data_IF_017570594811
#
_entry.id   IF_017570594811
#
_cell.length_a   1.000
_cell.length_b   1.000
_cell.length_c   1.000
_cell.angle_alpha   90.00
_cell.angle_beta   90.00
_cell.angle_gamma   90.00
#
_symmetry.space_group_name_H-M   'P 1'
#
loop_
_entity.id
_entity.type
_entity.pdbx_description
1 polymer ?
#
# COMPACT_ATOMS: atom_id res chain seq x y z
N UNK A 1 -21.95 -9.06 -14.21
CA UNK A 1 -22.31 -8.70 -13.11
C UNK A 1 -23.02 -10.26 -12.08
N UNK A 2 -23.25 -11.25 -12.46
CA UNK A 2 -23.71 -12.70 -11.41
C UNK A 2 -22.49 -13.03 -10.79
N UNK A 3 -21.15 -12.89 -10.71
CA UNK A 3 -19.88 -13.43 -9.79
C UNK A 3 -19.18 -12.17 -8.77
N UNK A 4 -19.46 -11.53 -9.37
CA UNK A 4 -19.21 -10.26 -8.22
C UNK A 4 -20.28 -10.42 -6.87
N UNK A 5 -21.54 -11.25 -6.58
CA UNK A 5 -21.92 -11.30 -6.37
C UNK A 5 -21.67 -12.43 -5.21
N UNK A 6 -21.16 -13.27 -5.43
CA UNK A 6 -20.58 -14.70 -4.54
C UNK A 6 -19.05 -14.56 -4.01
N UNK A 7 -18.51 -13.24 -4.61
CA UNK A 7 -16.73 -13.50 -3.05
C UNK A 7 -17.83 -12.09 -2.50
N UNK A 8 -18.57 -10.83 -2.90
CA UNK A 8 -18.93 -10.31 -2.18
C UNK A 8 -19.76 -11.02 -1.25
N UNK A 9 -20.53 -11.86 -1.16
CA UNK A 9 -21.46 -12.61 0.05
C UNK A 9 -20.31 -13.24 0.70
N UNK A 10 -18.74 -13.96 0.40
CA UNK A 10 -18.55 -14.13 1.70
C UNK A 10 -18.10 -13.48 2.53
N UNK A 11 -17.18 -12.18 2.14
CA UNK A 11 -17.09 -10.87 2.74
C UNK A 11 -18.05 -10.40 3.66
N UNK A 12 -19.23 -10.58 2.71
CA UNK A 12 -20.04 -9.92 3.55
C UNK A 12 -21.04 -10.49 4.93
N UNK A 13 -20.83 -11.96 4.66
CA UNK A 13 -21.55 -12.61 5.54
C UNK A 13 -20.37 -12.69 6.59
N UNK A 14 -19.00 -13.24 6.66
CA UNK A 14 -18.04 -12.75 7.24
C UNK A 14 -17.91 -11.51 8.35
N UNK A 15 -18.17 -10.45 7.53
CA UNK A 15 -18.45 -9.27 8.38
C UNK A 15 -20.06 -9.38 9.11
N UNK A 16 -21.31 -10.06 9.27
CA UNK A 16 -22.11 -10.31 9.69
C UNK A 16 -21.92 -11.31 10.82
N UNK A 17 -20.73 -12.65 10.74
CA UNK A 17 -20.84 -13.27 11.95
C UNK A 17 -19.60 -12.26 12.96
N UNK A 18 -18.94 -11.89 12.54
CA UNK A 18 -17.92 -11.00 13.73
C UNK A 18 -18.82 -9.52 14.37
N UNK A 19 -19.98 -9.54 13.63
CA UNK A 19 -20.34 -8.08 14.23
C UNK A 19 -21.73 -9.02 15.10
N UNK A 20 -21.99 -10.17 15.10
CA UNK A 20 -22.47 -11.16 16.11
C UNK A 20 -22.01 -11.58 17.41
N UNK A 21 -20.83 -12.11 16.94
CA UNK A 21 -19.70 -12.88 17.69
C UNK A 21 -18.24 -12.66 17.29
N UNK A 22 -17.82 -11.31 17.95
CA UNK A 22 -16.57 -10.45 17.74
C UNK A 22 -15.50 -12.03 17.54
N UNK A 23 -15.25 -11.97 19.22
CA UNK A 23 -14.23 -13.08 19.09
C UNK A 23 -14.32 -14.11 18.67
N UNK A 24 -15.37 -15.15 18.96
CA UNK A 24 -15.24 -16.19 18.16
C UNK A 24 -15.59 -16.55 16.75
N UNK A 25 -16.08 -15.43 16.65
CA UNK A 25 -16.58 -15.58 14.85
C UNK A 25 -14.91 -15.58 14.17
N UNK A 26 -14.44 -14.17 14.65
CA UNK A 26 -13.11 -13.90 13.95
C UNK A 26 -12.13 -15.04 14.70
N UNK A 27 -11.78 -15.80 15.32
CA UNK A 27 -11.26 -16.99 15.57
C UNK A 27 -11.97 -18.35 14.60
N UNK A 28 -13.29 -18.35 14.52
CA UNK A 28 -13.18 -19.14 13.33
C UNK A 28 -12.72 -18.64 11.73
N UNK A 29 -13.11 -17.40 11.54
CA UNK A 29 -12.67 -17.34 10.28
C UNK A 29 -10.81 -17.29 9.96
N UNK A 30 -10.24 -17.25 11.22
CA UNK A 30 -8.86 -17.06 11.09
C UNK A 30 -8.40 -18.81 11.31
N UNK A 31 -9.48 -19.61 11.26
CA UNK A 31 -9.26 -20.82 10.73
C UNK A 31 -9.81 -21.29 10.02
N UNK A 32 -10.53 -21.01 9.75
CA UNK A 32 -11.31 -21.85 8.44
C UNK A 32 -11.27 -21.39 6.67
N UNK A 33 -10.97 -19.77 6.94
CA UNK A 33 -10.34 -19.28 5.45
C UNK A 33 -9.23 -19.86 4.63
N UNK A 34 -8.06 -19.77 5.80
CA UNK A 34 -6.55 -20.43 5.26
C UNK A 34 -6.87 -22.08 4.79
N UNK A 35 -7.41 -22.59 5.79
CA UNK A 35 -7.74 -24.23 5.72
C UNK A 35 -8.59 -24.46 4.27
N UNK A 36 -9.77 -23.38 3.42
CA UNK A 36 -10.54 -23.53 2.58
C UNK A 36 -9.56 -23.00 1.23
N UNK A 37 -8.67 -21.51 1.46
CA UNK A 37 -7.89 -20.61 0.70
C UNK A 37 -7.04 -20.73 0.47
N UNK A 38 -6.28 -21.42 1.48
CA UNK A 38 -4.73 -21.65 1.18
C UNK A 38 -3.95 -22.81 1.52
N UNK A 39 -4.94 -23.98 1.91
CA UNK A 39 -4.20 -25.60 1.90
C UNK A 39 -3.38 -25.77 0.44
N UNK A 40 -2.91 -26.89 0.89
CA UNK A 40 -1.71 -27.18 -0.31
C UNK A 40 -2.18 -27.53 -2.12
N UNK A 41 -3.42 -27.95 -1.69
CA UNK A 41 -4.16 -28.34 -3.33
C UNK A 41 -4.49 -27.22 -3.77
N UNK A 42 -5.41 -26.16 -3.10
CA UNK A 42 -5.95 -25.00 -4.16
C UNK A 42 -4.45 -24.33 -4.42
N UNK A 43 -3.22 -23.86 -3.69
CA UNK A 43 -2.17 -23.25 -4.18
C UNK A 43 -1.57 -24.41 -4.99
N UNK A 44 -1.35 -25.60 -5.15
CA UNK A 44 -0.81 -25.72 -6.28
C UNK A 44 -1.69 -26.23 -7.44
N UNK A 45 -2.87 -25.86 -7.17
CA UNK A 45 -3.77 -25.80 -8.30
C UNK A 45 -3.87 -24.66 -9.37
N UNK A 46 -3.90 -23.62 -8.48
CA UNK A 46 -3.41 -21.85 -8.68
C UNK A 46 -2.04 -22.08 -9.45
N UNK A 47 -1.11 -22.68 -8.86
CA UNK A 47 -0.14 -22.51 -9.62
C UNK A 47 -0.19 -23.25 -10.87
N UNK A 48 -0.49 -24.85 -10.93
CA UNK A 48 -0.55 -25.29 -11.80
C UNK A 48 -0.99 -24.83 -13.49
N UNK A 49 -2.07 -24.17 -12.89
CA UNK A 49 -2.98 -23.37 -13.62
C UNK A 49 -2.31 -22.13 -14.13
N UNK A 50 -1.40 -21.26 -13.82
CA UNK A 50 -0.46 -20.66 -14.09
C UNK A 50 0.60 -20.93 -15.10
N UNK A 51 1.35 -22.07 -14.48
CA UNK A 51 1.86 -22.55 -15.61
C UNK A 51 1.52 -23.38 -16.46
N UNK A 52 0.08 -24.03 -16.66
CA UNK A 52 0.04 -24.47 -17.92
C UNK A 52 -0.57 -23.42 -19.26
N UNK A 53 -0.83 -21.95 -18.72
CA UNK A 53 -0.64 -20.99 -19.29
C UNK A 53 0.55 -20.38 -19.87
N UNK A 54 1.65 -20.17 -18.97
CA UNK A 54 2.73 -19.70 -19.31
C UNK A 54 3.65 -20.82 -20.23
N UNK A 55 3.61 -22.19 -20.08
CA UNK A 55 3.92 -23.38 -20.95
C UNK A 55 3.07 -22.80 -22.63
N UNK A 56 2.39 -22.42 -22.80
CA UNK A 56 1.73 -22.34 -24.18
C UNK A 56 1.94 -21.17 -24.62
N UNK A 57 2.91 -20.50 -24.07
CA UNK A 57 3.39 -19.42 -24.83
C UNK A 57 4.63 -18.88 -25.23
N UNK A 58 4.35 -19.11 -27.08
CA UNK A 58 5.68 -19.00 -27.25
C UNK A 58 6.94 -18.10 -27.13
N UNK A 59 6.53 -16.86 -26.97
CA UNK A 59 7.78 -15.95 -26.78
C UNK A 59 7.30 -14.78 -25.63
N UNK A 60 7.47 -14.19 -24.97
CA UNK A 60 7.36 -13.21 -24.42
C UNK A 60 8.00 -11.63 -24.34
N UNK A 61 7.48 -10.72 -25.97
CA UNK A 61 7.47 -9.76 -26.01
C UNK A 61 7.10 -8.73 -25.47
N UNK A 62 6.32 -8.98 -25.12
CA UNK A 62 4.99 -8.09 -24.51
C UNK A 62 4.12 -8.62 -23.65
N UNK A 63 4.47 -8.17 -21.99
CA UNK A 63 4.11 -8.22 -21.21
C UNK A 63 3.05 -6.90 -20.32
N UNK A 64 1.70 -6.80 -20.45
CA UNK A 64 1.14 -6.03 -19.44
C UNK A 64 1.14 -6.55 -17.97
N UNK A 65 1.33 -5.84 -17.10
CA UNK A 65 1.40 -5.59 -15.54
C UNK A 65 -0.04 -4.53 -15.01
N UNK A 66 -1.44 -5.17 -14.86
CA UNK A 66 -1.95 -4.71 -13.95
C UNK A 66 -1.80 -4.67 -12.74
N UNK A 67 -1.89 -3.25 -12.04
CA UNK A 67 -1.87 -2.89 -10.96
C UNK A 67 -3.45 -3.18 -10.14
N UNK A 68 -3.31 -2.48 -9.14
CA UNK A 68 -4.93 -2.41 -8.69
C UNK A 68 -5.35 -0.91 -8.60
N UNK A 69 -6.88 -0.76 -7.94
CA UNK A 69 -7.42 0.33 -8.09
C UNK A 69 -6.73 1.48 -7.18
N UNK A 70 -6.25 1.09 -6.37
CA UNK A 70 -5.11 1.91 -5.10
C UNK A 70 -4.21 2.51 -5.66
N UNK A 71 -3.65 4.23 -5.07
CA UNK A 71 -2.30 4.52 -5.42
C UNK A 71 -1.28 3.62 -4.90
N UNK A 72 -1.49 2.76 -3.32
CA UNK A 72 -0.41 2.08 -2.46
C UNK A 72 -0.28 1.26 -3.16
N UNK A 73 -0.68 0.54 -4.23
CA UNK A 73 -0.54 -0.99 -5.01
C UNK A 73 -0.02 -0.50 -6.42
N UNK A 74 -0.39 0.57 -6.82
CA UNK A 74 0.58 0.79 -7.85
C UNK A 74 1.64 0.65 -7.80
N UNK A 75 1.86 1.91 -6.34
CA UNK A 75 3.29 1.68 -5.86
C UNK A 75 4.14 0.48 -5.20
N UNK A 76 3.39 -0.35 -5.12
CA UNK A 76 4.11 -1.80 -4.19
C UNK A 76 4.28 -2.84 -5.17
N UNK A 77 2.91 -3.00 -6.36
CA UNK A 77 3.18 -3.84 -7.36
C UNK A 77 3.66 -3.89 -8.19
N UNK A 78 4.83 -2.49 -8.43
CA UNK A 78 6.04 -2.43 -9.81
C UNK A 78 7.27 -3.31 -9.18
N UNK A 79 6.83 -3.87 -7.89
CA UNK A 79 8.10 -4.83 -7.60
C UNK A 79 7.79 -6.48 -8.42
N UNK A 80 6.69 -6.26 -8.73
CA UNK A 80 6.34 -7.64 -10.01
C UNK A 80 7.34 -7.09 -11.36
N UNK A 81 7.08 -6.11 -11.83
CA UNK A 81 7.71 -5.18 -13.14
C UNK A 81 9.09 -5.64 -13.05
N UNK A 82 9.83 -5.04 -11.70
CA UNK A 82 11.48 -5.04 -11.16
C UNK A 82 11.59 -7.07 -11.48
N UNK A 83 10.75 -7.76 -10.74
CA UNK A 83 11.21 -9.51 -10.92
C UNK A 83 11.15 -9.35 -12.46
N UNK A 84 10.12 -9.15 -13.27
CA UNK A 84 9.74 -9.69 -14.45
C UNK A 84 10.95 -9.26 -15.44
N UNK A 85 11.85 -7.94 -14.76
CA UNK A 85 13.40 -7.26 -16.08
C UNK A 85 14.05 -8.21 -15.19
N UNK A 86 14.59 -8.96 -14.06
CA UNK A 86 15.01 -9.60 -14.39
C UNK A 86 15.39 -11.26 -14.97
N UNK A 87 13.86 -11.35 -15.36
CA UNK A 87 13.94 -12.65 -16.74
C UNK A 87 13.75 -12.39 -17.92
N UNK A 88 13.01 -10.70 -18.13
CA UNK A 88 12.91 -10.36 -19.83
C UNK A 88 13.59 -9.50 -19.37
N UNK A 89 14.93 -8.60 -19.88
CA UNK A 89 15.43 -7.31 -19.55
C UNK A 89 15.15 -6.51 -20.84
N UNK A 90 15.34 -6.99 -22.20
CA UNK A 90 14.78 -6.09 -23.08
C UNK A 90 13.26 -6.17 -23.70
N UNK A 91 12.11 -7.33 -22.79
CA UNK A 91 10.99 -6.78 -23.28
C UNK A 91 10.29 -6.22 -23.01
N UNK A 92 9.17 -5.75 -24.14
CA UNK A 92 7.73 -4.66 -23.53
C UNK A 92 7.59 -4.78 -22.42
N UNK A 93 7.59 -4.25 -21.11
CA UNK A 93 6.59 -4.28 -20.11
C UNK A 93 5.95 -2.85 -20.28
N UNK A 94 4.51 -3.16 -20.01
CA UNK A 94 3.66 -2.06 -19.70
C UNK A 94 2.92 -2.16 -18.37
N UNK A 95 3.09 -1.57 -17.93
CA UNK A 95 2.32 -1.05 -16.37
C UNK A 95 0.45 0.01 -16.52
N UNK A 96 -0.40 -0.95 -15.69
CA UNK A 96 -1.82 -0.16 -16.08
C UNK A 96 -1.84 0.22 -14.65
N UNK A 97 -1.91 1.43 -14.31
CA UNK A 97 -2.02 1.59 -13.17
C UNK A 97 -3.28 2.71 -12.49
N UNK A 98 -4.12 2.80 -11.42
CA UNK A 98 -4.51 4.16 -11.24
C UNK A 98 -3.78 5.57 -11.70
N UNK A 99 -4.92 6.40 -12.10
CA UNK A 99 -4.30 7.64 -12.74
C UNK A 99 -3.82 8.58 -11.82
N UNK A 100 -4.17 8.83 -10.83
CA UNK A 100 -3.34 9.28 -9.65
C UNK A 100 -1.84 9.39 -9.04
N UNK A 101 -1.65 7.95 -9.40
CA UNK A 101 -0.30 7.55 -9.25
C UNK A 101 0.37 8.00 -10.45
N UNK A 102 0.06 8.16 -11.33
CA UNK A 102 0.94 8.53 -12.42
C UNK A 102 2.32 9.37 -12.19
N UNK A 103 2.48 10.26 -11.45
CA UNK A 103 3.46 11.40 -10.93
C UNK A 103 3.79 10.83 -10.32
N UNK A 104 3.85 9.68 -9.08
CA UNK A 104 5.13 9.22 -8.38
C UNK A 104 5.83 7.87 -9.30
N UNK A 105 5.23 7.65 -10.43
CA UNK A 105 5.80 5.97 -11.25
C UNK A 105 6.34 6.98 -12.00
N UNK A 106 5.72 7.21 -13.05
CA UNK A 106 6.38 8.00 -14.62
C UNK A 106 7.62 7.89 -14.89
N UNK A 107 8.63 7.99 -13.82
CA UNK A 107 9.86 8.12 -14.20
C UNK A 107 10.49 6.61 -13.86
N UNK A 108 9.72 5.50 -13.20
CA UNK A 108 10.80 4.34 -13.55
C UNK A 108 11.05 3.83 -14.61
N UNK A 109 12.66 3.52 -14.49
CA UNK A 109 13.20 3.06 -15.64
C UNK A 109 12.86 1.59 -16.22
N UNK A 110 12.41 0.83 -15.16
CA UNK A 110 11.61 -0.50 -15.35
C UNK A 110 10.47 -0.64 -16.22
N UNK A 111 10.02 0.05 -16.19
CA UNK A 111 8.41 0.16 -16.88
C UNK A 111 8.92 1.18 -18.40
N UNK A 112 7.91 -0.21 -19.40
CA UNK A 112 8.34 0.21 -21.10
C UNK A 112 7.33 1.29 -21.38
N UNK A 113 6.57 1.25 -20.97
CA UNK A 113 4.99 2.14 -21.30
C UNK A 113 4.30 2.57 -19.76
N UNK A 114 3.87 3.26 -19.51
CA UNK A 114 3.16 3.65 -18.54
C UNK A 114 1.39 3.72 -18.54
N UNK A 115 0.41 3.08 -18.44
CA UNK A 115 -0.88 3.04 -18.76
C UNK A 115 -1.55 3.62 -17.30
N UNK A 116 -1.87 4.92 -17.06
CA UNK A 116 -2.38 5.72 -15.98
C UNK A 116 -3.90 6.00 -15.92
N UNK A 117 -4.68 4.73 -16.56
CA UNK A 117 -5.81 4.65 -17.13
C UNK A 117 -7.20 4.66 -16.09
N UNK A 118 -6.88 3.61 -14.66
CA UNK A 118 -7.74 3.49 -13.96
C UNK A 118 -8.60 4.46 -13.26
N UNK A 119 -9.57 4.77 -12.41
CA UNK A 119 -10.07 5.93 -12.00
C UNK A 119 -9.28 6.02 -11.14
N UNK A 120 -9.33 4.60 -9.80
CA UNK A 120 -9.23 5.09 -8.80
C UNK A 120 -10.26 4.93 -7.56
N UNK A 121 -11.45 4.83 -7.97
CA UNK A 121 -12.69 4.51 -7.13
C UNK A 121 -12.80 3.44 -6.72
N UNK A 122 -12.84 2.92 -5.39
CA UNK A 122 -12.98 2.01 -4.68
C UNK A 122 -13.52 0.40 -5.05
N UNK A 123 -14.41 0.75 -6.43
CA UNK A 123 -14.85 -0.82 -7.04
C UNK A 123 -14.71 0.40 -8.83
N UNK A 124 -14.41 -1.03 -9.64
CA UNK A 124 -14.04 -0.90 -10.65
C UNK A 124 -15.61 0.20 -11.87
N UNK A 125 -15.02 0.97 -12.16
CA UNK A 125 -16.44 1.53 -13.08
C UNK A 125 -16.54 1.68 -14.66
N UNK A 126 -17.11 2.03 -14.98
CA UNK A 126 -17.07 0.82 -16.87
C UNK A 126 -15.92 1.49 -18.02
N UNK A 127 -15.57 3.04 -17.11
CA UNK A 127 -14.51 3.81 -17.97
C UNK A 127 -13.26 2.52 -17.67
N UNK A 128 -12.76 1.89 -16.25
CA UNK A 128 -12.16 1.35 -16.21
C UNK A 128 -12.16 -0.14 -17.08
N UNK A 129 -13.47 -0.76 -17.32
CA UNK A 129 -13.38 -1.68 -18.09
C UNK A 129 -12.79 -1.52 -19.40
N UNK A 130 -13.66 -0.19 -20.01
CA UNK A 130 -13.38 0.24 -21.11
C UNK A 130 -11.90 0.28 -21.75
N UNK A 131 -11.09 0.96 -21.02
CA UNK A 131 -9.64 1.54 -20.88
C UNK A 131 -8.78 -0.04 -20.83
N UNK A 132 -9.26 -1.05 -19.96
CA UNK A 132 -8.67 -2.08 -19.58
C UNK A 132 -8.73 -3.04 -21.02
N UNK A 133 -10.06 -2.73 -21.37
CA UNK A 133 -10.65 -3.62 -23.17
C UNK A 133 -9.43 -3.22 -24.16
N UNK A 134 -9.51 -1.61 -24.41
CA UNK A 134 -8.51 -0.65 -25.20
C UNK A 134 -7.19 -0.81 -24.99
N UNK A 135 -6.73 -1.27 -23.81
CA UNK A 135 -4.92 -1.72 -23.09
C UNK A 135 -4.72 -3.18 -24.21
N UNK A 136 -5.87 -4.01 -23.81
CA UNK A 136 -5.44 -5.00 -24.61
C UNK A 136 -5.64 -5.29 -25.83
N UNK A 137 -6.87 -4.85 -26.69
CA UNK A 137 -6.69 -4.53 -28.02
C UNK A 137 -5.39 -3.84 -28.79
N UNK A 138 -5.03 -2.67 -27.97
CA UNK A 138 -3.93 -1.80 -28.61
C UNK A 138 -2.96 -2.48 -28.29
N UNK A 139 -2.59 -3.28 -27.53
CA UNK A 139 -1.09 -3.63 -26.61
C UNK A 139 -0.99 -5.32 -27.50
N UNK A 140 -1.98 -5.52 -28.07
CA UNK A 140 -1.53 -7.62 -28.29
C UNK A 140 -0.64 -8.26 -27.25
N UNK A 141 -1.03 -8.01 -25.82
CA UNK A 141 0.15 -8.70 -24.87
C UNK A 141 0.29 -10.12 -25.19
N UNK A 142 1.26 -10.77 -24.87
CA UNK A 142 1.67 -12.07 -24.68
C UNK A 142 1.14 -12.60 -23.62
N UNK A 143 1.29 -12.12 -22.50
CA UNK A 143 1.20 -12.23 -21.42
C UNK A 143 0.54 -11.20 -20.42
N UNK A 144 -0.83 -11.25 -19.50
CA UNK A 144 -1.03 -10.47 -18.47
C UNK A 144 -1.17 -10.77 -17.33
N UNK A 145 -0.44 -10.20 -16.34
CA UNK A 145 0.04 -10.31 -14.62
C UNK A 145 -1.52 -9.35 -14.15
N UNK A 146 -2.30 -9.90 -13.76
CA UNK A 146 -3.75 -9.39 -13.18
C UNK A 146 -3.55 -9.03 -11.84
N UNK A 147 -3.46 -8.63 -10.54
CA UNK A 147 -3.13 -8.07 -9.33
C UNK A 147 -4.47 -7.67 -8.67
N UNK A 148 -5.19 -6.99 -9.55
CA UNK A 148 -6.58 -6.41 -9.29
C UNK A 148 -7.32 -7.69 -9.05
N UNK A 149 -7.96 -8.18 -7.74
CA UNK A 149 -9.24 -8.92 -7.35
C UNK A 149 -10.21 -9.08 -8.09
N UNK A 150 -10.98 -7.62 -8.29
CA UNK A 150 -12.03 -7.10 -8.94
C UNK A 150 -12.19 -7.33 -10.49
N UNK A 151 -10.95 -7.18 -11.56
CA UNK A 151 -10.88 -7.96 -12.67
C UNK A 151 -11.03 -9.32 -12.98
N UNK A 152 -12.18 -10.20 -12.93
CA UNK A 152 -12.34 -11.14 -13.29
C UNK A 152 -12.37 -11.46 -14.68
N UNK A 153 -11.77 -12.75 -14.86
CA UNK A 153 -10.96 -13.65 -16.24
C UNK A 153 -12.38 -13.20 -17.31
N UNK A 154 -13.59 -13.40 -16.78
CA UNK A 154 -14.62 -12.88 -18.02
C UNK A 154 -14.05 -11.76 -18.46
N UNK A 155 -13.65 -10.55 -18.26
CA UNK A 155 -12.94 -9.36 -18.78
C UNK A 155 -12.14 -9.20 -19.50
N UNK A 156 -11.46 -10.26 -19.27
CA UNK A 156 -10.52 -10.59 -21.16
C UNK A 156 -10.96 -10.92 -22.00
N UNK A 157 -12.04 -11.54 -21.90
CA UNK A 157 -12.45 -12.48 -23.06
C UNK A 157 -11.40 -13.00 -23.84
N UNK A 158 -11.55 -13.07 -25.15
CA UNK A 158 -10.39 -14.07 -25.91
C UNK A 158 -8.56 -14.06 -25.69
N UNK A 159 -8.82 -13.36 -24.44
CA UNK A 159 -7.01 -12.72 -24.00
C UNK A 159 -6.85 -13.79 -22.50
N UNK A 160 -8.05 -14.33 -21.69
CA UNK A 160 -8.11 -15.41 -20.96
C UNK A 160 -7.24 -15.98 -20.43
N UNK A 161 -6.93 -16.91 -21.27
CA UNK A 161 -5.76 -18.09 -21.43
C UNK A 161 -4.68 -17.55 -21.34
N UNK A 162 -4.11 -15.99 -21.52
CA UNK A 162 -2.90 -15.27 -21.45
C UNK A 162 -2.64 -14.53 -19.79
N UNK A 163 -3.47 -14.38 -19.08
CA UNK A 163 -3.65 -14.02 -18.13
C UNK A 163 -3.17 -14.96 -16.98
N UNK A 164 -2.49 -14.75 -16.06
CA UNK A 164 -1.95 -14.81 -14.86
C UNK A 164 -2.81 -13.93 -13.83
N UNK A 165 -3.39 -14.57 -13.02
CA UNK A 165 -4.54 -14.16 -12.02
C UNK A 165 -4.01 -14.13 -10.24
N UNK A 166 -4.13 -12.65 -9.78
CA UNK A 166 -3.68 -12.29 -8.03
C UNK A 166 -4.07 -14.01 -7.39
N UNK A 167 -4.82 -14.99 -7.98
CA UNK A 167 -5.04 -15.81 -7.19
C UNK A 167 -3.93 -16.88 -6.14
N UNK A 168 -2.71 -16.97 -6.97
CA UNK A 168 -1.96 -17.75 -6.30
C UNK A 168 -1.23 -16.87 -5.29
N UNK A 169 -1.05 -15.89 -5.61
CA UNK A 169 -0.63 -14.77 -4.55
C UNK A 169 -0.90 -14.81 -3.40
N UNK A 170 -2.50 -14.30 -3.19
CA UNK A 170 -3.79 -14.24 -2.55
C UNK A 170 -3.87 -14.82 -1.49
N UNK A 171 -3.40 -16.77 -2.14
CA UNK A 171 -3.17 -17.62 -1.45
C UNK A 171 -2.17 -17.97 -0.23
N UNK A 172 -0.56 -17.46 -1.28
CA UNK A 172 0.09 -17.59 -0.39
C UNK A 172 0.23 -16.40 0.59
N UNK A 173 -0.39 -15.31 0.43
CA UNK A 173 -0.63 -14.49 1.43
C UNK A 173 -1.27 -15.04 2.72
N UNK A 174 -2.22 -15.57 2.39
CA UNK A 174 -3.27 -15.59 3.41
C UNK A 174 -2.76 -17.10 4.03
N UNK A 175 -2.36 -18.07 3.46
CA UNK A 175 -0.90 -18.70 4.27
C UNK A 175 -0.65 -18.52 5.10
N UNK A 176 0.81 -17.79 4.29
CA UNK A 176 1.60 -16.94 5.36
C UNK A 176 1.73 -15.83 6.52
N UNK A 177 0.24 -15.72 6.45
CA UNK A 177 -0.63 -15.00 7.39
C UNK A 177 -0.21 -15.89 8.87
N UNK A 178 -0.40 -17.11 8.50
CA UNK A 178 -0.51 -18.12 9.33
C UNK A 178 0.69 -18.61 10.26
N UNK A 179 1.99 -19.01 9.16
CA UNK A 179 3.23 -19.10 8.92
C UNK A 179 4.18 -17.96 8.73
N UNK A 180 4.83 -17.58 10.56
CA UNK A 180 5.95 -16.92 10.34
C UNK A 180 7.07 -17.04 9.99
N UNK A 181 7.23 -17.60 8.71
CA UNK A 181 8.72 -17.94 8.58
C UNK A 181 9.16 -17.31 7.30
N UNK A 182 7.88 -16.53 6.13
CA UNK A 182 8.54 -15.79 5.65
C UNK A 182 7.72 -14.18 5.80
N UNK A 183 8.07 -13.01 4.79
CA UNK A 183 7.95 -11.59 4.90
C UNK A 183 6.61 -11.75 3.51
N UNK A 184 5.52 -11.03 4.27
CA UNK A 184 4.28 -11.18 3.94
C UNK A 184 3.75 -9.98 3.18
N UNK A 185 4.87 -9.10 3.26
CA UNK A 185 4.20 -7.93 2.33
C UNK A 185 4.08 -8.31 0.56
N UNK A 186 3.04 -7.44 0.29
CA UNK A 186 2.39 -6.92 -1.14
C UNK A 186 3.42 -6.94 -2.54
N UNK A 187 4.72 -6.20 -2.18
CA UNK A 187 5.57 -5.82 -3.12
C UNK A 187 6.37 -7.01 -3.06
N UNK A 188 6.41 -8.05 -1.66
CA UNK A 188 7.59 -9.20 -2.02
C UNK A 188 7.13 -9.90 -2.61
N UNK A 189 5.58 -10.41 -2.05
CA UNK A 189 4.92 -11.48 -2.74
C UNK A 189 4.87 -11.27 -4.11
N UNK A 190 4.56 -10.21 -4.59
CA UNK A 190 4.03 -9.28 -6.08
C UNK A 190 5.75 -10.00 -6.29
N UNK A 191 6.77 -9.34 -6.37
CA UNK A 191 8.42 -9.80 -6.78
C UNK A 191 8.47 -11.37 -6.69
N UNK A 192 7.95 -12.21 -5.53
CA UNK A 192 7.77 -13.83 -5.19
C UNK A 192 7.11 -14.52 -5.91
N UNK A 193 6.12 -14.20 -6.60
CA UNK A 193 5.28 -14.92 -7.50
C UNK A 193 5.84 -14.75 -8.95
N UNK A 194 6.10 -13.58 -9.01
CA UNK A 194 7.20 -13.69 -11.12
C UNK A 194 8.08 -14.39 -10.39
N UNK A 195 9.49 -14.30 -9.60
CA UNK A 195 10.91 -15.50 -9.76
C UNK A 195 9.68 -17.23 -9.49
N UNK A 196 8.94 -17.15 -8.84
CA UNK A 196 8.15 -19.06 -8.59
C UNK A 196 7.55 -19.14 -9.45
N UNK A 197 7.17 -18.42 -10.75
CA UNK A 197 6.46 -18.81 -11.75
C UNK A 197 7.56 -19.41 -13.11
N UNK A 198 9.05 -17.92 -12.96
CA UNK A 198 9.66 -17.82 -14.16
C UNK A 198 10.72 -19.18 -13.76
N UNK A 199 10.99 -19.27 -12.80
CA UNK A 199 12.22 -20.03 -12.20
C UNK A 199 11.88 -21.54 -12.54
N UNK A 200 10.51 -21.83 -12.93
CA UNK A 200 10.19 -23.18 -13.25
C UNK A 200 10.47 -23.13 -14.61
N UNK A 201 10.71 -22.42 -15.40
CA UNK A 201 10.92 -22.43 -16.95
C UNK A 201 12.08 -21.83 -17.22
N UNK A 202 13.01 -20.79 -16.81
CA UNK A 202 13.76 -20.14 -17.03
C UNK A 202 14.96 -19.75 -16.11
N UNK A 203 16.28 -19.66 -15.96
CA UNK A 203 17.11 -18.95 -15.60
C UNK A 203 16.69 -17.58 -15.51
N UNK A 204 16.92 -16.51 -14.47
CA UNK A 204 16.72 -14.99 -14.21
C UNK A 204 18.27 -14.71 -15.54
N UNK A 205 17.98 -13.75 -16.34
CA UNK A 205 19.26 -12.87 -16.84
C UNK A 205 19.89 -11.94 -16.00
N UNK A 206 19.30 -11.83 -14.78
CA UNK A 206 20.06 -10.51 -13.78
C UNK A 206 19.26 -11.47 -12.37
N UNK A 207 20.05 -11.42 -11.23
CA UNK A 207 19.77 -12.21 -10.16
C UNK A 207 20.02 -10.78 -9.23
N UNK A 208 19.11 -9.99 -9.18
CA UNK A 208 18.83 -8.94 -7.78
C UNK A 208 18.05 -9.84 -7.00
N UNK A 209 18.69 -9.35 -5.48
CA UNK A 209 17.92 -9.69 -4.44
C UNK A 209 16.74 -8.52 -4.60
N UNK A 210 15.38 -8.46 -3.71
CA UNK A 210 14.10 -7.89 -3.53
C UNK A 210 15.19 -6.48 -3.14
N UNK A 211 14.71 -5.09 -4.05
CA UNK A 211 15.13 -4.25 -3.93
C UNK A 211 14.32 -3.27 -3.10
N UNK A 212 14.58 -2.33 -3.71
CA UNK A 212 13.59 -1.12 -2.77
C UNK A 212 12.58 -0.77 -3.82
N UNK A 213 11.13 -0.36 -3.24
CA UNK A 213 10.00 0.07 -4.10
C UNK A 213 10.35 1.80 -4.08
N UNK A 214 10.42 1.77 -5.47
CA UNK A 214 10.68 3.14 -5.87
C UNK A 214 9.82 4.07 -6.12
N UNK A 215 9.75 5.45 -5.94
CA UNK A 215 8.94 6.47 -6.69
C UNK A 215 9.57 7.82 -7.06
N UNK A 216 9.56 8.31 -8.20
CA UNK A 216 9.92 9.63 -8.92
C UNK A 216 9.00 10.54 -8.72
N UNK A 217 9.92 11.98 -8.44
CA UNK A 217 9.15 13.10 -8.16
C UNK A 217 9.98 14.10 -9.24
N UNK A 218 9.09 14.93 -9.82
CA UNK A 218 9.23 16.05 -10.35
C UNK A 218 9.82 17.43 -9.96
N UNK A 219 10.62 18.33 -11.12
CA UNK A 219 11.19 19.38 -9.71
C UNK A 219 10.10 20.32 -9.86
N UNK A 220 8.78 20.52 -9.96
CA UNK A 220 8.03 21.20 -10.00
C UNK A 220 7.20 20.90 -8.55
N UNK A 221 7.26 19.32 -8.38
CA UNK A 221 6.61 18.82 -7.25
C UNK A 221 7.59 18.94 -6.08
N UNK A 222 8.90 19.22 -5.95
CA UNK A 222 9.90 19.39 -4.70
C UNK A 222 9.76 20.41 -4.79
N UNK A 223 9.95 21.46 -5.56
CA UNK A 223 9.67 23.16 -5.60
C UNK A 223 8.36 23.68 -5.00
N UNK A 224 7.33 22.62 -5.20
CA UNK A 224 6.09 23.16 -4.03
C UNK A 224 6.49 22.72 -2.93
N UNK A 225 7.39 21.68 -2.51
CA UNK A 225 7.43 21.00 -1.22
C UNK A 225 8.10 22.12 -0.52
N UNK A 226 9.37 22.62 -1.20
CA UNK A 226 10.46 23.68 -0.71
C UNK A 226 9.83 25.09 -0.16
N UNK A 227 8.82 25.64 -1.13
CA UNK A 227 7.98 25.84 -0.65
C UNK A 227 7.29 26.63 0.18
N UNK A 228 6.45 25.10 0.27
CA UNK A 228 5.55 25.45 1.92
C UNK A 228 6.48 25.01 3.17
N UNK A 229 8.11 24.36 2.88
CA UNK A 229 8.77 24.56 4.11
C UNK A 229 8.98 25.84 4.19
N UNK A 230 9.57 26.68 3.20
CA UNK A 230 9.86 28.66 3.28
C UNK A 230 8.77 29.05 4.23
N UNK A 231 7.59 29.09 3.15
CA UNK A 231 6.44 29.90 3.77
C UNK A 231 6.20 29.66 5.31
N UNK A 232 6.23 28.12 5.37
CA UNK A 232 6.05 28.62 6.93
C UNK A 232 7.02 28.21 7.72
N UNK A 233 7.88 28.89 7.52
CA UNK A 233 9.35 29.32 8.56
C UNK A 233 9.86 27.51 9.09
N UNK A 234 9.62 26.57 8.51
CA UNK A 234 9.99 25.29 8.93
C UNK A 234 11.54 25.12 8.98
N UNK A 235 12.35 24.96 9.88
CA UNK A 235 13.84 25.16 10.04
C UNK A 235 14.68 24.07 10.54
N UNK A 236 15.20 23.28 9.82
CA UNK A 236 15.74 21.81 9.74
C UNK A 236 16.48 21.85 11.23
N UNK A 237 17.22 22.96 12.05
CA UNK A 237 17.74 22.84 13.33
C UNK A 237 17.18 21.28 14.49
N UNK A 238 15.76 21.38 14.16
CA UNK A 238 14.90 20.84 15.07
C UNK A 238 14.50 19.66 14.45
N UNK A 239 13.50 18.77 15.28
CA UNK A 239 13.00 17.44 14.57
C UNK A 239 11.09 17.94 13.82
N UNK A 240 11.46 17.72 12.59
CA UNK A 240 9.75 17.72 12.06
C UNK A 240 9.20 16.25 11.87
N UNK A 241 7.93 16.54 13.04
CA UNK A 241 7.32 14.91 13.09
C UNK A 241 6.04 15.49 11.68
N UNK A 242 5.47 14.64 10.67
CA UNK A 242 4.35 14.68 9.99
C UNK A 242 3.64 13.60 10.50
N UNK A 243 2.50 14.26 10.70
CA UNK A 243 0.90 13.25 11.36
C UNK A 243 0.16 12.91 9.57
N UNK A 244 -0.08 11.74 8.94
CA UNK A 244 -1.44 12.39 8.23
C UNK A 244 -2.62 11.34 8.61
N UNK A 245 -3.66 12.54 9.48
CA UNK A 245 -4.55 11.78 9.76
C UNK A 245 -5.31 10.93 9.19
N UNK A 246 -5.66 10.93 8.43
CA UNK A 246 -6.48 10.23 7.26
C UNK A 246 -6.21 9.05 6.56
N UNK A 247 -7.05 8.25 6.29
CA UNK A 247 -7.35 7.30 5.36
C UNK A 247 -8.37 6.95 4.73
N UNK A 248 -8.48 6.02 3.59
CA UNK A 248 -8.79 5.45 2.48
C UNK A 248 -10.54 5.08 2.76
N UNK A 249 -10.64 4.44 4.53
CA UNK A 249 -11.31 3.96 4.81
C UNK A 249 -11.53 4.61 6.44
N UNK A 250 -12.42 4.67 6.91
CA UNK A 250 -13.15 4.66 8.48
C UNK A 250 -12.74 3.54 9.55
N UNK A 251 -12.02 1.96 8.63
CA UNK A 251 -11.95 1.32 9.63
C UNK A 251 -10.13 0.65 9.60
N UNK A 252 -9.30 1.91 8.88
CA UNK A 252 -8.10 2.02 8.90
C UNK A 252 -7.58 3.30 9.07
N UNK A 253 -8.65 4.41 9.81
CA UNK A 253 -8.33 5.67 10.31
C UNK A 253 -7.97 5.23 11.74
N UNK A 254 -7.09 6.07 12.52
CA UNK A 254 -6.82 6.10 13.84
C UNK A 254 -8.05 7.15 14.27
N UNK A 255 -8.76 6.61 15.38
CA UNK A 255 -10.22 7.26 15.82
C UNK A 255 -9.37 8.65 15.98
N UNK A 256 -10.28 9.72 16.06
CA UNK A 256 -9.82 10.97 16.32
C UNK A 256 -9.28 11.46 18.21
N UNK A 257 -9.88 11.11 18.89
CA UNK A 257 -9.48 10.90 20.35
C UNK A 257 -8.28 10.66 20.72
N UNK A 258 -7.48 9.52 19.75
CA UNK A 258 -6.14 8.90 19.70
C UNK A 258 -5.35 9.64 19.12
N UNK A 259 -5.71 10.28 17.79
CA UNK A 259 -5.04 11.25 17.05
C UNK A 259 -4.70 12.57 17.94
N UNK A 260 -5.91 13.35 18.86
CA UNK A 260 -5.48 14.26 19.60
C UNK A 260 -4.34 13.66 20.87
N UNK A 261 -5.26 12.58 21.05
CA UNK A 261 -3.95 12.54 22.09
C UNK A 261 -2.29 11.83 21.79
N UNK A 262 -1.93 11.61 20.62
CA UNK A 262 -1.01 11.51 19.67
C UNK A 262 -0.33 13.16 19.70
N UNK A 263 -1.08 13.76 19.30
CA UNK A 263 -0.28 15.17 18.96
C UNK A 263 0.20 15.54 19.84
N UNK A 264 -0.76 15.82 21.47
CA UNK A 264 -0.58 16.45 22.46
C UNK A 264 0.82 15.84 23.06
N UNK A 265 1.37 14.82 23.20
CA UNK A 265 2.33 13.90 23.16
C UNK A 265 3.30 13.95 22.49
N UNK A 266 3.72 14.23 21.29
CA UNK A 266 4.45 14.89 19.99
C UNK A 266 4.68 16.09 20.35
N UNK A 267 3.62 17.07 20.57
CA UNK A 267 3.75 18.44 20.96
C UNK A 267 4.92 18.97 22.43
N UNK A 268 4.77 17.50 23.27
CA UNK A 268 5.10 18.11 24.60
C UNK A 268 6.81 17.70 24.76
N UNK A 269 7.19 16.92 23.54
CA UNK A 269 8.28 16.15 23.29
C UNK A 269 9.52 17.51 22.67
N UNK A 270 10.94 17.92 23.84
CA UNK A 270 11.40 19.04 23.83
C UNK A 270 11.90 19.03 22.36
N UNK A 271 12.34 18.02 21.57
CA UNK A 271 13.27 18.08 20.57
C UNK A 271 12.44 18.28 19.19
N UNK A 272 10.70 17.97 19.32
CA UNK A 272 10.17 18.16 18.58
C UNK A 272 9.20 19.85 18.40
N UNK A 273 9.98 20.53 17.47
CA UNK A 273 9.40 21.43 17.00
C UNK A 273 8.09 21.87 16.57
N UNK A 274 8.36 20.74 14.97
CA UNK A 274 7.13 21.36 13.71
C UNK A 274 6.33 20.18 13.99
N UNK A 275 5.03 19.76 14.06
CA UNK A 275 4.05 18.91 13.77
C UNK A 275 3.33 19.23 12.33
N UNK A 276 3.88 19.01 11.72
CA UNK A 276 3.05 18.38 10.42
C UNK A 276 2.20 18.39 10.63
N UNK A 277 0.36 18.65 10.10
CA UNK A 277 -0.60 17.85 10.36
C UNK A 277 -1.28 17.87 8.50
N UNK A 278 -1.48 16.61 7.70
CA UNK A 278 -1.98 16.45 6.58
C UNK A 278 -3.36 16.79 6.77
N UNK A 279 -4.25 17.80 5.96
CA UNK A 279 -5.58 17.67 5.82
C UNK A 279 -6.58 16.06 5.37
N UNK A 280 -7.50 16.36 5.47
CA UNK A 280 -8.41 15.10 5.16
C UNK A 280 -8.72 15.43 3.79
N UNK A 281 -8.65 13.98 3.36
CA UNK A 281 -9.09 14.00 1.73
C UNK A 281 -10.79 13.24 1.77
N UNK A 282 -10.92 11.99 2.39
CA UNK A 282 -11.68 11.47 3.00
C UNK A 282 -12.77 11.40 3.95
N UNK A 283 -11.95 12.00 5.06
CA UNK A 283 -12.69 12.81 6.00
C UNK A 283 -12.30 13.84 6.16
N UNK A 284 -13.59 14.44 5.38
CA UNK A 284 -13.18 16.26 5.35
C UNK A 284 -13.20 16.68 6.98
N UNK A 285 -12.23 17.75 6.80
CA UNK A 285 -12.11 18.41 7.98
C UNK A 285 -11.36 17.96 9.03
N UNK A 286 -11.00 16.86 8.92
CA UNK A 286 -10.02 16.26 10.12
C UNK A 286 -8.95 16.91 11.03
N UNK A 287 -7.99 17.65 10.61
CA UNK A 287 -7.25 18.80 10.58
C UNK A 287 -7.66 19.79 11.67
N UNK A 288 -9.01 20.30 10.91
CA UNK A 288 -9.75 21.44 11.94
C UNK A 288 -10.31 20.72 13.35
N UNK A 289 -10.81 19.45 13.23
CA UNK A 289 -11.52 18.84 14.61
C UNK A 289 -10.26 18.65 15.43
N UNK A 290 -9.12 18.71 15.15
CA UNK A 290 -8.21 18.40 15.58
C UNK A 290 -7.24 19.48 16.43
N UNK A 291 -7.09 20.72 15.77
CA UNK A 291 -6.73 22.00 16.05
C UNK A 291 -7.78 22.37 16.76
N UNK A 292 -8.85 22.19 16.60
CA UNK A 292 -9.92 22.69 17.65
C UNK A 292 -9.94 22.06 19.27
N UNK A 293 -9.60 20.61 19.07
CA UNK A 293 -9.17 19.99 20.30
C UNK A 293 -8.09 20.03 21.04
N UNK A 294 -6.78 20.50 20.22
CA UNK A 294 -5.65 20.76 20.90
C UNK A 294 -5.43 22.26 21.77
N UNK A 295 -4.92 22.49 22.90
CA UNK A 295 -4.77 23.72 23.52
C UNK A 295 -4.14 24.43 23.11
N UNK A 296 -4.10 25.63 22.51
CA UNK A 296 -3.65 26.86 21.86
C UNK A 296 -2.10 27.35 21.76
N UNK A 297 -1.61 26.51 23.54
CA UNK A 297 0.07 26.52 24.27
C UNK A 297 0.79 25.32 22.97
N UNK A 298 -0.12 24.64 22.61
CA UNK A 298 0.29 23.39 21.64
C UNK A 298 0.28 23.71 20.17
N UNK A 299 -0.66 24.74 19.80
CA UNK A 299 -0.89 24.41 18.51
C UNK A 299 -0.10 25.71 17.55
N UNK A 300 0.76 26.26 18.47
CA UNK A 300 2.09 26.92 17.75
C UNK A 300 2.80 25.77 17.13
N UNK A 301 3.25 24.73 17.41
CA UNK A 301 3.73 23.97 16.71
C UNK A 301 3.20 23.12 15.44
N UNK A 302 1.80 23.36 15.66
CA UNK A 302 1.17 22.56 14.76
C UNK A 302 0.74 23.30 13.02
N UNK A 303 1.50 22.90 11.59
CA UNK A 303 1.31 23.29 10.83
C UNK A 303 0.32 22.84 9.50
N UNK A 304 -0.93 22.96 9.15
CA UNK A 304 -1.58 22.21 8.17
C UNK A 304 -0.90 22.11 7.14
N UNK A 305 -0.77 20.83 6.41
CA UNK A 305 -0.19 20.58 5.05
C UNK A 305 -2.30 20.56 4.17
N UNK A 306 -2.13 21.84 2.73
CA UNK A 306 -3.39 21.78 2.13
C UNK A 306 -3.55 20.70 1.99
N UNK A 307 -4.93 20.27 1.25
CA UNK A 307 -5.22 19.32 0.46
C UNK A 307 -5.01 19.73 -0.86
N UNK A 308 -4.71 20.78 -1.01
CA UNK A 308 -4.39 21.08 -2.25
C UNK A 308 -3.23 20.80 -2.71
N UNK A 309 -2.35 20.55 -1.87
CA UNK A 309 -0.68 19.70 -2.48
C UNK A 309 -0.65 18.82 -2.91
N UNK A 310 -0.31 19.13 -4.48
CA UNK A 310 0.08 17.53 -4.82
C UNK A 310 0.25 16.48 -4.44
N UNK A 311 -0.23 14.99 -4.76
CA UNK A 311 0.41 13.97 -3.87
C UNK A 311 2.17 13.87 -4.11
N UNK A 312 2.33 14.01 -5.23
CA UNK A 312 4.14 14.23 -5.57
C UNK A 312 4.48 15.01 -4.76
N UNK A 313 4.10 16.35 -4.61
CA UNK A 313 4.59 17.57 -3.83
C UNK A 313 4.50 16.98 -1.93
N UNK A 314 3.26 16.27 -1.76
CA UNK A 314 3.27 15.68 -0.60
C UNK A 314 4.18 14.52 -0.07
N UNK A 315 4.44 13.93 -1.35
CA UNK A 315 5.60 12.82 -1.47
C UNK A 315 7.34 13.18 -0.79
N UNK A 316 7.19 14.43 -1.48
CA UNK A 316 8.57 15.22 -1.40
C UNK A 316 8.38 15.68 -0.31
N UNK A 317 7.10 16.75 0.69
CA UNK A 317 7.52 17.48 1.72
C UNK A 317 7.65 15.85 2.75
N UNK A 318 7.26 14.53 2.28
CA UNK A 318 7.51 14.05 3.54
C UNK A 318 9.16 13.40 3.57
N UNK A 319 9.88 13.48 2.92
CA UNK A 319 11.67 13.76 2.87
C UNK A 319 12.45 14.61 3.60
N UNK A 320 11.39 15.77 3.93
CA UNK A 320 11.88 16.69 4.77
C UNK A 320 11.72 16.85 6.13
N UNK A 321 10.55 15.34 6.81
CA UNK A 321 10.35 15.15 8.16
C UNK A 321 11.32 14.46 8.05
N UNK A 322 11.79 14.27 9.61
CA UNK A 322 12.27 13.00 10.56
C UNK A 322 11.47 11.29 10.57
N UNK A 323 10.29 11.67 11.12
CA UNK A 323 9.03 10.83 11.07
C UNK A 323 7.86 11.52 10.53
N UNK A 324 7.26 10.04 9.76
CA UNK A 324 5.92 10.23 9.42
C UNK A 324 4.99 9.07 9.84
N UNK A 325 3.85 9.89 10.65
CA UNK A 325 3.44 8.83 11.15
C UNK A 325 1.68 8.71 10.42
N UNK A 326 1.11 7.85 10.24
CA UNK A 326 -0.27 7.20 9.20
C UNK A 326 -0.73 6.24 9.99
N UNK A 327 -2.06 5.53 8.99
CA UNK A 327 -2.69 4.88 9.44
C UNK A 327 -2.19 4.01 7.99
N UNK A 328 -3.12 2.60 7.64
CA UNK A 328 -2.83 2.03 6.41
C UNK A 328 -3.73 2.46 5.14
N UNK A 329 -2.73 3.56 4.39
CA UNK A 329 -3.40 4.21 3.32
C UNK A 329 -2.04 4.24 2.01
N UNK A 330 -2.04 4.46 1.15
CA UNK A 330 -1.43 5.29 0.18
C UNK A 330 -0.61 6.03 0.29
N UNK A 331 -0.39 7.13 1.20
CA UNK A 331 0.46 7.78 1.72
C UNK A 331 1.49 7.04 2.71
N UNK A 332 1.33 5.54 3.28
CA UNK A 332 1.96 4.70 3.75
C UNK A 332 2.96 4.51 2.93
N UNK A 333 2.89 3.82 1.90
CA UNK A 333 3.62 3.34 1.06
C UNK A 333 4.11 4.45 0.08
N UNK A 334 3.81 5.40 -0.04
CA UNK A 334 4.75 7.01 -0.65
C UNK A 334 5.52 7.26 0.55
N UNK A 335 5.87 7.16 1.66
CA UNK A 335 6.38 7.28 2.73
C UNK A 335 7.46 6.53 2.81
N UNK A 336 6.90 4.99 2.70
CA UNK A 336 8.21 3.85 2.95
C UNK A 336 9.16 3.96 1.20
N UNK A 337 8.28 4.51 0.22
CA UNK A 337 9.34 4.35 -0.69
C UNK A 337 10.78 4.86 -0.96
N UNK A 338 11.39 4.46 -1.76
CA UNK A 338 12.42 5.13 -1.58
C UNK A 338 12.58 6.26 -3.01
N UNK A 339 12.86 8.03 -2.62
CA UNK A 339 12.70 8.99 -3.39
C UNK A 339 13.38 9.39 -4.56
N UNK A 340 13.54 9.02 -5.68
CA UNK A 340 14.43 9.84 -6.78
C UNK A 340 13.85 10.97 -7.57
N UNK A 341 14.78 12.13 -7.83
CA UNK A 341 14.17 13.10 -9.17
C UNK A 341 14.20 12.86 -10.38
N UNK A 342 12.76 12.88 -10.71
CA UNK A 342 12.84 12.79 -12.05
C UNK A 342 14.18 13.12 -13.28
N UNK A 343 14.30 14.12 -12.81
CA UNK A 343 16.07 14.87 -13.42
C UNK A 343 17.13 14.71 -12.90
N UNK A 344 17.25 14.00 -11.79
CA UNK A 344 18.47 14.00 -11.45
C UNK A 344 19.21 14.87 -10.89
N UNK A 345 18.35 15.72 -10.54
CA UNK A 345 19.31 17.23 -10.12
C UNK A 345 18.92 17.50 -8.51
N UNK A 346 18.24 16.71 -8.26
CA UNK A 346 17.75 16.54 -6.86
C UNK A 346 17.95 15.66 -5.77
N UNK A 347 18.92 15.66 -4.82
CA UNK A 347 19.20 14.44 -3.91
C UNK A 347 17.94 14.70 -2.78
N UNK A 348 17.55 13.51 -2.56
CA UNK A 348 16.64 13.09 -1.12
C UNK A 348 17.63 12.50 -0.64
N UNK A 349 17.23 13.39 1.07
CA UNK A 349 17.75 12.65 2.15
C UNK A 349 17.01 10.77 2.39
N UNK A 350 15.82 10.88 2.01
CA UNK A 350 15.56 9.16 1.90
C UNK A 350 15.93 8.64 3.34
N UNK A 351 15.63 9.45 4.65
CA UNK A 351 16.11 9.23 6.23
C UNK A 351 15.11 9.74 7.09
N UNK A 352 13.55 9.40 6.36
CA UNK A 352 12.37 9.81 6.95
C UNK A 352 12.07 8.37 7.68
N UNK A 353 11.94 8.60 9.29
CA UNK A 353 11.35 6.99 10.33
C UNK A 353 9.65 7.11 9.59
N UNK A 354 9.00 5.87 9.25
CA UNK A 354 8.13 5.32 8.95
C UNK A 354 7.38 4.48 10.32
N UNK A 355 6.35 5.17 10.60
CA UNK A 355 5.69 4.60 12.11
C UNK A 355 4.55 4.69 11.13
N UNK A 356 3.68 3.40 11.21
CA UNK A 356 2.39 2.90 10.79
C UNK A 356 1.52 2.55 11.73
N UNK A 357 0.32 2.62 11.74
CA UNK A 357 -0.76 2.53 12.94
C UNK A 357 -1.87 1.67 12.23
N UNK A 358 -1.99 0.36 12.47
CA UNK A 358 -3.09 -0.67 12.19
C UNK A 358 -4.48 -0.99 12.80
N UNK A 359 -5.64 -0.50 12.19
CA UNK A 359 -6.34 -1.52 12.91
C UNK A 359 -7.24 -2.86 12.26
N UNK A 360 -7.84 -2.32 11.25
CA UNK A 360 -8.28 -3.33 10.34
C UNK A 360 -7.41 -4.35 9.94
N UNK A 361 -6.93 -4.07 9.17
CA UNK A 361 -6.08 -3.99 8.65
C UNK A 361 -4.94 -5.11 8.24
N UNK A 362 -4.49 -6.57 7.70
CA UNK A 362 -3.22 -7.48 8.24
C UNK A 362 -2.19 -6.56 7.87
N UNK A 363 -1.34 -6.05 8.87
CA UNK A 363 -0.43 -5.31 8.79
C UNK A 363 1.09 -5.90 8.63
N UNK A 364 1.38 -7.62 8.55
CA UNK A 364 2.19 -7.69 7.30
C UNK A 364 2.07 -7.81 5.93
N UNK A 365 0.93 -7.27 5.69
CA UNK A 365 0.60 -7.47 4.45
C UNK A 365 0.96 -5.89 3.38
N UNK A 366 0.91 -4.87 4.82
CA UNK A 366 1.23 -3.84 4.23
C UNK A 366 1.88 -2.59 4.67
N UNK A 367 2.34 -3.00 6.26
CA UNK A 367 3.20 -2.59 7.39
C UNK A 367 4.88 -2.83 6.89
N UNK A 368 5.48 -2.00 7.13
CA UNK A 368 6.64 -2.02 7.35
C UNK A 368 7.50 -1.71 8.31
N UNK A 369 8.03 -2.87 9.05
CA UNK A 369 9.23 -2.96 10.52
C UNK A 369 10.89 -3.50 10.12
N UNK A 370 11.55 -2.18 10.63
CA UNK A 370 12.64 -2.47 10.37
C UNK A 370 13.28 -3.84 11.29
N UNK A 371 13.04 -3.81 12.17
CA UNK A 371 13.11 -4.48 13.64
C UNK A 371 12.44 -6.41 13.23
N UNK A 372 11.69 -6.44 13.41
CA UNK A 372 10.61 -7.55 12.91
C UNK A 372 11.05 -8.14 11.77
N UNK A 373 11.75 -9.33 11.25
CA UNK A 373 12.10 -10.03 10.64
C UNK A 373 10.87 -10.45 9.85
N UNK A 374 9.82 -10.60 10.42
CA UNK A 374 8.36 -10.75 9.03
C UNK A 374 7.87 -10.04 8.81
N UNK A 375 8.66 -8.26 8.43
CA UNK A 375 7.81 -7.56 7.77
C UNK A 375 9.35 -7.24 6.63
N UNK A 376 8.65 -6.35 5.95
CA UNK A 376 9.40 -5.49 4.96
C UNK A 376 9.97 -4.58 6.02
N UNK A 377 11.26 -4.29 5.86
CA UNK A 377 11.37 -2.29 6.31
C UNK A 377 11.55 -1.64 4.97
N UNK A 378 10.89 -0.60 5.49
CA UNK A 378 10.92 0.40 4.51
C UNK A 378 11.90 0.97 3.43
N UNK A 379 11.61 1.57 2.20
CA UNK A 379 13.26 1.97 1.53
C UNK A 379 13.83 3.11 1.85
N UNK A 380 13.82 3.68 3.09
CA UNK A 380 14.52 4.65 3.79
C UNK A 380 15.68 4.27 4.35
N UNK A 381 16.35 4.61 4.59
CA UNK A 381 17.99 4.90 5.32
C UNK A 381 17.31 5.29 7.11
N UNK A 382 16.46 4.84 7.12
CA UNK A 382 15.58 5.50 8.51
C UNK A 382 14.68 3.97 9.52
N UNK A 383 14.08 3.74 10.40
CA UNK A 383 13.85 2.81 11.08
C UNK A 383 12.52 3.06 10.42
N UNK A 384 11.64 1.64 10.57
CA UNK A 384 10.35 1.43 10.33
C UNK A 384 9.53 0.92 11.29
N UNK A 385 8.04 1.25 12.10
CA UNK A 385 7.71 0.39 12.89
C UNK A 385 6.09 0.06 12.62
N UNK A 386 5.63 -1.06 13.07
CA UNK A 386 4.09 -1.38 13.36
C UNK A 386 3.71 -1.19 14.14
N UNK A 387 2.35 -0.51 14.57
CA UNK A 387 1.39 -0.78 16.05
C UNK A 387 0.28 -1.16 15.49
N UNK A 388 0.21 -2.38 16.04
CA UNK A 388 -1.45 -2.76 15.60
C UNK A 388 -1.92 -2.40 16.89
N UNK A 389 -3.54 -1.90 16.60
CA UNK A 389 -4.32 -2.14 17.37
C UNK A 389 -4.84 -3.03 18.05
N UNK A 390 -5.52 -3.28 19.14
CA UNK A 390 -6.31 -4.62 19.60
C UNK A 390 -7.90 -4.19 19.54
N UNK A 391 -8.03 -5.32 18.48
CA UNK A 391 -9.83 -5.65 18.17
C UNK A 391 -10.39 -6.89 18.24
N UNK A 392 -11.80 -6.78 18.96
CA UNK A 392 -12.07 -8.15 19.17
C UNK A 392 -12.34 -8.66 17.54
N UNK A 393 -13.10 -8.29 16.79
CA UNK A 393 -13.41 -8.91 15.32
C UNK A 393 -12.49 -8.99 14.20
N UNK A 394 -11.11 -8.49 14.09
CA UNK A 394 -9.85 -8.58 13.81
C UNK A 394 -9.50 -10.02 13.10
N UNK A 395 -9.89 -10.39 11.66
CA UNK A 395 -9.59 -11.22 11.41
C UNK A 395 -9.13 -11.34 9.96
N UNK A 396 -8.52 -12.49 8.89
CA UNK A 396 -7.76 -12.67 7.81
C UNK A 396 -9.22 -12.24 6.80
N UNK A 397 -10.44 -12.03 7.27
CA UNK A 397 -11.15 -11.15 5.75
C UNK A 397 -11.04 -9.78 5.96
N UNK A 398 -10.59 -9.60 7.09
CA UNK A 398 -10.05 -7.62 7.19
C UNK A 398 -9.56 -7.03 6.12
N UNK A 399 -8.50 -8.10 5.33
CA UNK A 399 -8.09 -7.86 4.16
C UNK A 399 -9.22 -6.91 3.38
N UNK A 400 -9.93 -7.44 3.00
CA UNK A 400 -10.99 -6.76 2.17
C UNK A 400 -12.04 -6.19 3.09
N UNK A 401 -11.35 -4.54 3.37
CA UNK A 401 -12.06 -4.03 4.29
C UNK A 401 -13.52 -2.69 4.00
N UNK A 402 -13.73 -3.53 2.32
CA UNK A 402 -14.70 -2.82 1.88
C UNK A 402 -16.15 -3.76 2.30
N UNK A 403 -16.31 -4.86 2.55
CA UNK A 403 -16.77 -5.08 2.58
C UNK A 403 -17.42 -5.06 4.15
N UNK A 404 -17.07 -4.62 4.95
CA UNK A 404 -17.08 -4.48 6.20
C UNK A 404 -18.24 -3.72 6.58
N UNK A 405 -19.27 -3.97 7.55
CA UNK A 405 -20.81 -3.54 7.48
C UNK A 405 -21.29 -3.19 9.00
N UNK A 406 -20.02 -2.90 9.75
CA UNK A 406 -20.04 -2.53 11.46
C UNK A 406 -20.18 -1.11 11.49
N UNK A 407 -21.56 -0.14 12.14
CA UNK A 407 -22.07 0.86 12.22
C UNK A 407 -20.77 1.71 13.15
N UNK A 408 -20.18 0.95 14.64
CA UNK A 408 -19.42 1.24 15.47
C UNK A 408 -17.96 0.60 15.19
N UNK A 409 -17.20 1.55 14.89
CA UNK A 409 -15.87 0.65 14.35
C UNK A 409 -15.19 0.68 16.02
N UNK A 410 -14.26 -0.85 16.09
CA UNK A 410 -13.81 -1.24 17.09
C UNK A 410 -12.49 -1.49 16.33
N UNK A 411 -11.68 -1.58 15.56
CA UNK A 411 -10.87 -1.61 14.96
C UNK A 411 -9.93 -1.48 15.81
N UNK A 412 -9.57 -0.23 16.54
CA UNK A 412 -8.44 0.51 17.07
C UNK A 412 -9.24 0.55 18.95
N UNK A 413 -9.80 -0.85 19.46
CA UNK A 413 -10.56 -0.79 20.74
C UNK A 413 -9.36 -0.88 21.50
N UNK A 414 -8.12 -0.70 21.65
CA UNK A 414 -7.04 -0.55 22.28
C UNK A 414 -5.71 -0.29 21.21
N UNK A 415 -5.28 0.82 21.90
CA UNK A 415 -4.26 1.28 21.30
C UNK A 415 -2.92 1.96 22.20
N UNK A 416 -2.23 1.52 22.33
CA UNK A 416 -1.23 1.91 23.44
C UNK A 416 0.03 3.49 22.02
N UNK A 417 -0.79 4.25 22.59
CA UNK A 417 -0.26 5.82 22.18
C UNK A 417 1.29 5.62 23.32
N UNK A 418 1.45 5.80 24.20
CA UNK A 418 2.53 5.77 25.41
C UNK A 418 3.81 4.88 24.28
N UNK A 419 3.66 3.96 24.14
CA UNK A 419 5.14 3.03 23.54
C UNK A 419 4.98 3.39 21.88
N UNK A 420 4.04 3.90 21.14
CA UNK A 420 4.72 4.61 19.77
C UNK A 420 5.04 5.95 20.52
N UNK A 421 5.35 6.82 21.76
CA UNK A 421 5.65 8.22 21.60
C UNK A 421 7.08 7.75 22.34
N UNK A 422 7.54 6.94 22.83
CA UNK A 422 8.29 6.43 23.91
C UNK A 422 9.63 6.14 22.67
N UNK A 423 8.69 5.29 21.53
CA UNK A 423 9.71 4.95 20.66
C UNK A 423 10.11 6.48 19.34
N UNK A 424 9.13 6.87 19.46
CA UNK A 424 9.44 8.11 18.43
C UNK A 424 10.63 8.95 19.46
N UNK A 425 10.58 9.05 20.56
CA UNK A 425 11.46 9.98 21.61
C UNK A 425 12.46 9.06 21.05
N UNK A 426 13.11 7.79 21.28
CA UNK A 426 13.98 7.13 20.92
C UNK A 426 14.77 7.20 19.78
N UNK A 427 13.76 7.08 18.47
CA UNK A 427 14.26 7.63 17.04
C UNK A 427 14.34 8.75 16.91
N UNK A 428 14.71 9.94 17.33
CA UNK A 428 14.89 11.04 17.57
C UNK A 428 16.21 11.45 18.53
N UNK A 429 16.49 10.38 19.68
CA UNK A 429 17.71 10.53 20.34
C UNK A 429 18.71 10.49 19.29
#
# INVERSE_FOLDING_TARGET
MSQTKNYDFYFKASSVLTKWLPRTGAGLLNETVPAVMSNRFIIRRHFNQDMTRLKKIAHFHKILVIADLNIGDAVNLQASVSALRDFFPDTQIDYLINRSAECLIAGNPEISTLLPVLSGEPFPVDDDFKAIENALYAGQYDVIFNFCPLFKQTLFGRFKERVISVSLMASLIIRNEKSKEEKNHVAYQAHRLVYRLFSALLQPEKKHRFGDVRITLSNSAIEQAETFILENGLNHRRSVVFLNPDTSSGFTRIPLERQISLIRKLADLNRVDTILLGAGHVEKNIEQKILNAVPESLRRKITVVPSSLSIDAYAALIDYCDIYITGDTGPLHIAAARKFAKSGEHTFRNRTAVFSIFGSTPARVYGYDSDDLNYLASSQDAPSRVYIADSPCRNITCINKMAKTCKKVRCFESLDTGTIIQDIRLCLQ
#
